data_IF_036969002595
#
_entry.id   IF_036969002595
#
_cell.length_a   1.000
_cell.length_b   1.000
_cell.length_c   1.000
_cell.angle_alpha   90.00
_cell.angle_beta   90.00
_cell.angle_gamma   90.00
#
_symmetry.space_group_name_H-M   'P 1'
#
loop_
_entity.id
_entity.type
_entity.pdbx_description
1 polymer ?
#
# COMPACT_ATOMS: atom_id res chain seq x y z
N UNK A 1 -5.64 -2.66 -7.72
CA UNK A 1 -6.54 -2.97 -8.51
C UNK A 1 -6.58 -2.73 -10.10
N UNK A 2 -5.84 -2.14 -10.45
CA UNK A 2 -5.09 -2.10 -12.26
C UNK A 2 -5.14 -3.55 -12.37
N UNK A 3 -4.21 -4.21 -12.04
CA UNK A 3 -3.65 -6.42 -11.95
C UNK A 3 -4.53 -6.83 -11.61
N UNK A 4 -5.63 -6.33 -11.47
CA UNK A 4 -6.88 -7.36 -11.17
C UNK A 4 -8.11 -6.88 -12.40
N UNK A 5 -8.25 -8.25 -12.93
CA UNK A 5 -9.49 -8.26 -14.01
C UNK A 5 -10.59 -8.31 -14.16
N UNK A 6 -10.74 -7.00 -15.06
CA UNK A 6 -12.77 -6.34 -14.70
C UNK A 6 -13.60 -7.50 -15.11
N UNK A 7 -13.01 -8.49 -15.71
CA UNK A 7 -13.95 -9.53 -15.88
C UNK A 7 -13.72 -10.93 -15.24
N UNK A 8 -12.97 -10.67 -14.07
CA UNK A 8 -12.98 -11.86 -13.35
C UNK A 8 -13.26 -10.95 -11.65
N UNK A 9 -13.22 -9.95 -11.61
CA UNK A 9 -13.72 -9.54 -10.15
C UNK A 9 -14.77 -8.30 -10.57
N UNK A 10 -16.00 -8.33 -9.83
CA UNK A 10 -17.10 -7.59 -9.85
C UNK A 10 -17.08 -6.19 -9.79
N UNK A 11 -17.45 -5.46 -10.36
CA UNK A 11 -17.90 -3.39 -10.77
C UNK A 11 -17.98 -3.44 -8.88
N UNK A 12 -18.51 -3.65 -8.13
CA UNK A 12 -18.96 -3.49 -6.99
C UNK A 12 -17.23 -3.98 -6.02
N UNK A 13 -16.46 -4.32 -6.37
CA UNK A 13 -15.59 -4.44 -5.70
C UNK A 13 -14.52 -3.17 -5.89
N UNK A 14 -14.38 -2.56 -7.21
CA UNK A 14 -13.49 -1.82 -7.47
C UNK A 14 -14.58 -0.47 -6.93
N UNK A 15 -15.41 -0.20 -7.21
CA UNK A 15 -16.59 0.99 -6.66
C UNK A 15 -16.22 1.00 -5.06
N UNK A 16 -16.44 -0.03 -4.50
CA UNK A 16 -16.07 0.39 -2.64
C UNK A 16 -14.93 0.44 -2.27
N UNK A 17 -13.72 -0.12 -2.99
CA UNK A 17 -12.44 0.10 -2.75
C UNK A 17 -12.24 1.56 -3.24
N UNK A 18 -12.52 2.31 -3.89
CA UNK A 18 -12.40 3.56 -4.60
C UNK A 18 -13.34 4.37 -3.36
N UNK A 19 -14.29 3.97 -2.74
CA UNK A 19 -14.51 4.59 -1.84
C UNK A 19 -13.62 5.04 -0.51
N UNK A 20 -13.23 3.91 -0.11
CA UNK A 20 -12.14 3.60 0.68
C UNK A 20 -10.76 4.96 0.31
N UNK A 21 -10.33 4.52 -1.12
CA UNK A 21 -9.58 5.59 -1.35
C UNK A 21 -9.81 7.31 -1.35
N UNK A 22 -11.04 7.43 -0.71
CA UNK A 22 -11.46 8.72 -1.22
C UNK A 22 -11.07 8.84 0.28
N UNK A 23 -11.43 8.17 0.96
CA UNK A 23 -11.52 8.50 2.56
C UNK A 23 -9.92 8.40 3.16
N UNK A 24 -9.04 8.33 2.63
CA UNK A 24 -7.72 7.58 2.34
C UNK A 24 -7.12 9.00 2.23
N UNK A 25 -7.81 9.80 0.94
CA UNK A 25 -6.95 11.06 0.22
C UNK A 25 -7.33 11.87 0.98
N UNK A 26 -8.87 11.82 1.41
CA UNK A 26 -9.48 12.95 2.07
C UNK A 26 -8.60 13.18 3.93
N UNK A 27 -8.32 12.07 4.22
CA UNK A 27 -7.51 11.75 5.45
C UNK A 27 -6.29 12.60 5.10
N UNK A 28 -5.58 12.22 4.39
CA UNK A 28 -4.08 12.69 3.73
C UNK A 28 -3.76 14.20 3.60
N UNK A 29 -5.04 14.94 2.82
CA UNK A 29 -5.16 16.32 2.77
C UNK A 29 -5.54 16.82 4.26
N UNK A 30 -6.12 15.96 4.39
CA UNK A 30 -6.81 16.85 6.42
C UNK A 30 -5.52 17.01 7.10
N UNK A 31 -4.64 15.45 7.46
CA UNK A 31 -3.05 15.51 7.62
C UNK A 31 -2.05 16.16 7.32
N UNK A 32 -2.27 16.55 6.39
CA UNK A 32 -1.36 17.89 5.36
C UNK A 32 -1.05 19.23 6.43
N UNK A 33 -2.76 19.03 6.71
CA UNK A 33 -1.94 20.79 7.78
C UNK A 33 -1.44 21.12 8.79
N UNK A 34 -1.01 19.85 9.30
CA UNK A 34 -0.65 19.34 10.34
C UNK A 34 0.65 19.01 10.22
N UNK A 35 0.89 18.11 9.06
CA UNK A 35 2.22 17.16 8.57
C UNK A 35 3.02 17.67 7.62
N UNK A 36 2.37 17.99 6.74
CA UNK A 36 2.23 18.24 5.06
C UNK A 36 3.85 19.18 4.97
N UNK A 37 4.03 19.65 3.99
CA UNK A 37 5.38 20.16 3.01
C UNK A 37 5.16 21.74 3.46
N UNK A 38 6.08 22.28 3.80
CA UNK A 38 6.61 23.49 4.81
C UNK A 38 6.56 24.60 3.82
N UNK A 39 6.91 24.40 3.00
CA UNK A 39 6.99 25.36 1.57
C UNK A 39 6.13 25.76 0.76
N UNK A 40 5.71 26.79 0.76
CA UNK A 40 4.31 26.96 0.37
C UNK A 40 3.69 26.71 -1.31
N UNK A 41 5.34 26.27 -2.19
CA UNK A 41 5.06 26.13 -3.38
C UNK A 41 4.59 24.50 -3.13
N UNK A 42 5.45 23.72 -2.21
CA UNK A 42 5.09 22.06 -2.37
C UNK A 42 3.52 22.22 -1.54
N UNK A 43 3.45 22.66 -0.60
CA UNK A 43 2.01 23.12 -0.11
C UNK A 43 0.91 23.06 -1.07
N UNK A 44 0.93 24.08 -1.85
CA UNK A 44 -0.20 24.14 -2.49
C UNK A 44 0.12 23.06 -3.60
N UNK A 45 1.11 22.61 -4.48
CA UNK A 45 0.84 21.28 -4.57
C UNK A 45 0.85 19.97 -4.88
N UNK A 46 0.87 19.47 -3.36
CA UNK A 46 0.06 18.70 -2.16
C UNK A 46 -1.05 18.76 -2.26
N UNK A 47 -1.94 19.77 -1.67
CA UNK A 47 -3.01 19.69 -1.69
C UNK A 47 -3.68 19.72 -3.17
N UNK A 48 -3.49 20.29 -3.98
CA UNK A 48 -4.04 20.19 -5.45
C UNK A 48 -4.02 18.89 -5.84
N UNK A 49 -2.85 18.33 -5.77
CA UNK A 49 -2.85 16.69 -5.50
C UNK A 49 -3.40 15.90 -5.36
N UNK A 50 -4.09 16.06 -3.75
CA UNK A 50 -4.53 15.22 -2.95
C UNK A 50 -5.63 15.27 -2.89
N UNK A 51 -6.59 16.64 -3.56
CA UNK A 51 -8.26 17.02 -3.58
C UNK A 51 -8.45 16.77 -4.89
N UNK A 52 -7.28 16.51 -6.16
CA UNK A 52 -7.84 16.20 -7.49
C UNK A 52 -7.92 14.57 -7.75
N UNK A 53 -7.04 13.68 -6.37
CA UNK A 53 -6.59 12.30 -6.16
C UNK A 53 -8.07 11.82 -5.72
N UNK A 54 -8.61 12.55 -4.85
CA UNK A 54 -10.12 12.21 -3.84
C UNK A 54 -10.89 12.48 -5.07
N UNK A 55 -11.60 13.22 -5.92
CA UNK A 55 -11.81 13.50 -7.16
C UNK A 55 -12.11 12.71 -7.81
N UNK A 56 -10.82 12.06 -8.65
CA UNK A 56 -10.95 10.91 -9.58
C UNK A 56 -11.42 9.78 -8.73
N UNK A 57 -10.71 9.54 -7.71
CA UNK A 57 -11.56 8.60 -6.64
C UNK A 57 -13.14 8.08 -6.91
N UNK A 58 -13.62 9.51 -6.49
CA UNK A 58 -15.15 9.56 -6.73
C UNK A 58 -15.36 9.12 -7.70
N UNK A 59 -14.81 10.33 -9.37
CA UNK A 59 -15.53 9.65 -10.71
C UNK A 59 -15.63 8.36 -11.01
N UNK A 60 -14.22 7.72 -10.70
CA UNK A 60 -13.98 6.37 -10.99
C UNK A 60 -14.78 5.32 -10.11
N UNK A 61 -15.29 5.73 -8.92
CA UNK A 61 -16.28 4.78 -8.24
C UNK A 61 -17.40 4.98 -8.99
N UNK A 62 -17.66 5.82 -9.52
CA UNK A 62 -19.41 6.38 -10.19
C UNK A 62 -19.36 5.75 -11.33
N UNK A 63 -18.40 5.66 -11.99
CA UNK A 63 -17.71 5.13 -13.88
C UNK A 63 -17.88 3.49 -13.47
N UNK A 64 -17.23 2.98 -12.20
CA UNK A 64 -17.92 1.51 -12.26
C UNK A 64 -19.08 1.31 -11.54
N UNK A 65 -19.55 1.96 -11.10
CA UNK A 65 -21.44 1.65 -11.12
C UNK A 65 -22.12 1.77 -12.22
N UNK A 66 -21.89 2.81 -12.94
CA UNK A 66 -22.33 2.13 -14.23
C UNK A 66 -21.62 1.35 -15.27
N UNK A 67 -20.73 0.57 -14.73
CA UNK A 67 -19.98 -0.38 -15.38
C UNK A 67 -19.59 -0.43 -16.37
N UNK A 68 -18.77 1.12 -16.64
CA UNK A 68 -17.98 1.51 -17.83
C UNK A 68 -16.88 1.06 -17.30
N UNK A 69 -16.14 -0.43 -17.64
CA UNK A 69 -14.86 -0.75 -17.07
C UNK A 69 -13.21 -0.19 -17.48
N UNK A 70 -13.49 0.05 -19.05
CA UNK A 70 -12.64 1.22 -19.44
C UNK A 70 -11.86 2.31 -19.22
N UNK A 71 -13.15 3.08 -18.63
CA UNK A 71 -13.04 4.43 -17.99
C UNK A 71 -12.70 4.28 -16.60
N UNK A 72 -13.20 2.86 -16.19
CA UNK A 72 -12.93 3.04 -14.63
C UNK A 72 -11.45 2.82 -14.17
N UNK A 73 -11.46 2.06 -15.40
CA UNK A 73 -9.75 1.57 -15.20
C UNK A 73 -8.59 2.99 -15.20
N UNK A 74 -9.28 3.59 -16.55
CA UNK A 74 -8.31 4.85 -16.21
C UNK A 74 -8.69 6.06 -15.37
N UNK A 75 -9.51 6.09 -14.61
CA UNK A 75 -10.00 6.68 -13.64
C UNK A 75 -9.04 6.13 -12.52
N UNK A 76 -8.65 4.68 -12.59
CA UNK A 76 -7.99 4.18 -11.07
C UNK A 76 -6.65 4.63 -11.64
N UNK A 77 -6.10 4.52 -13.04
CA UNK A 77 -4.89 4.90 -12.97
C UNK A 77 -4.52 6.56 -12.88
N UNK A 78 -5.38 7.41 -12.90
CA UNK A 78 -5.17 8.88 -12.92
C UNK A 78 -5.25 9.01 -11.12
N UNK A 79 -6.14 8.14 -10.44
CA UNK A 79 -5.77 8.57 -8.72
C UNK A 79 -4.91 7.66 -8.56
N UNK A 80 -3.86 6.59 -9.02
CA UNK A 80 -2.74 6.22 -8.28
C UNK A 80 -1.88 7.27 -8.91
N UNK A 81 -1.85 8.00 -10.08
CA UNK A 81 -0.84 9.07 -10.20
C UNK A 81 -1.06 9.79 -9.17
N UNK A 82 -2.31 10.37 -9.34
CA UNK A 82 -1.96 11.50 -8.27
C UNK A 82 -1.71 10.92 -7.43
N UNK A 83 -2.32 10.32 -6.20
CA UNK A 83 -1.59 9.72 -4.80
C UNK A 83 -0.25 9.62 -5.15
N UNK A 84 0.37 9.11 -5.77
CA UNK A 84 2.11 9.19 -6.11
C UNK A 84 2.74 10.64 -6.34
N UNK A 85 2.00 11.05 -6.66
CA UNK A 85 2.74 12.73 -7.30
C UNK A 85 2.38 13.06 -5.61
N UNK A 86 1.48 12.85 -5.27
CA UNK A 86 0.81 13.91 -3.41
C UNK A 86 1.76 13.57 -2.72
N UNK A 87 1.96 12.23 -2.80
CA UNK A 87 2.89 11.90 -1.73
C UNK A 87 4.45 12.03 -1.58
N UNK A 88 5.19 12.36 -3.62
CA UNK A 88 5.91 12.43 -3.17
C UNK A 88 6.54 14.01 -2.78
N UNK A 89 5.50 14.67 -3.16
CA UNK A 89 5.35 15.95 -2.33
C UNK A 89 5.09 15.92 -0.87
N UNK A 90 4.87 14.90 -0.48
CA UNK A 90 4.89 15.09 1.21
C UNK A 90 6.65 14.28 1.60
N UNK A 91 7.18 14.14 0.86
CA UNK A 91 8.38 13.43 1.29
C UNK A 91 9.63 14.52 1.74
N UNK A 92 10.08 14.29 3.02
CA UNK A 92 10.99 15.60 3.55
C UNK A 92 11.86 14.29 4.06
N UNK A 93 13.08 15.24 3.56
CA UNK A 93 14.30 14.72 4.08
C UNK A 93 15.57 15.34 2.88
N UNK A 94 17.01 14.84 3.20
CA UNK A 94 17.92 15.63 2.09
C UNK A 94 18.24 14.34 0.80
N UNK A 95 17.66 13.52 0.59
CA UNK A 95 17.33 12.49 -0.61
C UNK A 95 15.92 12.62 -1.34
N UNK A 96 15.17 13.60 -1.65
CA UNK A 96 14.38 12.89 -2.25
C UNK A 96 13.80 12.03 -3.00
N UNK A 97 14.64 11.71 -3.74
CA UNK A 97 14.86 10.27 -4.41
C UNK A 97 14.39 9.47 -3.87
N UNK A 98 15.37 8.65 -2.93
CA UNK A 98 15.60 7.96 -1.69
C UNK A 98 14.17 7.85 -1.16
N UNK A 99 13.80 8.84 -0.72
CA UNK A 99 12.04 8.84 -0.07
C UNK A 99 11.47 8.85 -0.80
N UNK A 100 11.23 9.25 -1.93
CA UNK A 100 10.15 8.97 -3.01
C UNK A 100 10.17 7.69 -3.63
N UNK A 101 10.80 6.63 -3.58
CA UNK A 101 11.15 5.20 -3.96
C UNK A 101 10.93 4.66 -2.67
N UNK A 102 10.79 5.16 -1.19
CA UNK A 102 11.08 4.61 -0.30
C UNK A 102 9.20 4.54 0.14
N UNK A 103 8.44 5.95 -0.31
CA UNK A 103 6.92 5.91 -0.39
C UNK A 103 6.15 5.34 -1.21
N UNK A 104 6.82 4.91 -2.71
CA UNK A 104 6.56 3.61 -3.89
C UNK A 104 6.43 2.46 -3.47
N UNK A 105 7.21 2.27 -2.76
CA UNK A 105 7.70 0.97 -1.99
C UNK A 105 7.02 0.71 -1.05
N UNK A 106 6.95 1.50 0.01
CA UNK A 106 5.87 1.41 1.14
C UNK A 106 4.65 1.26 0.73
N UNK A 107 4.43 2.21 0.36
CA UNK A 107 2.84 1.75 -0.31
C UNK A 107 2.26 1.17 -0.88
N UNK A 108 3.48 0.32 -2.47
CA UNK A 108 3.35 -0.99 -2.83
C UNK A 108 2.95 -1.97 -1.93
N UNK A 109 4.08 -2.28 -1.06
CA UNK A 109 3.86 -3.10 0.41
C UNK A 109 2.24 -3.16 0.84
N UNK A 110 2.00 -1.76 2.08
CA UNK A 110 0.88 -2.05 2.31
C UNK A 110 -0.62 -2.01 1.52
N UNK A 111 -0.20 -1.81 0.04
CA UNK A 111 -1.54 -1.66 -0.65
C UNK A 111 -1.60 -2.80 -1.53
N UNK A 112 -0.77 -3.71 -1.62
CA UNK A 112 -0.61 -5.14 -2.71
C UNK A 112 -1.34 -5.89 -1.28
N UNK A 113 -1.06 -6.14 0.26
CA UNK A 113 -1.50 -6.80 0.96
C UNK A 113 -2.97 -6.47 1.41
N UNK A 114 -3.00 -5.50 1.61
CA UNK A 114 -4.45 -4.67 1.70
C UNK A 114 -5.40 -5.23 0.26
N UNK A 115 -4.95 -5.51 -0.25
CA UNK A 115 -5.78 -5.11 -1.45
C UNK A 115 -6.13 -6.84 -1.57
N UNK A 116 -5.47 -7.50 -1.18
CA UNK A 116 -5.15 -9.14 -0.97
C UNK A 116 -6.30 -9.48 -0.15
N UNK A 117 -6.41 -8.80 0.91
CA UNK A 117 -6.82 -8.87 1.92
C UNK A 117 -8.36 -8.84 2.20
N UNK A 118 -8.88 -7.37 1.29
CA UNK A 118 -9.96 -7.00 1.04
C UNK A 118 -10.72 -7.78 -0.31
N UNK A 119 -9.94 -8.64 -1.22
CA UNK A 119 -10.12 -9.00 -2.35
C UNK A 119 -10.70 -10.68 -1.33
N UNK A 120 -10.14 -11.00 -0.72
CA UNK A 120 -10.33 -12.07 0.29
C UNK A 120 -11.87 -12.18 0.64
N UNK A 121 -11.79 -11.15 1.27
CA UNK A 121 -13.06 -10.40 2.29
C UNK A 121 -14.79 -11.12 1.20
N UNK A 122 -13.77 -10.12 -0.20
CA UNK A 122 -15.00 -10.13 -1.08
C UNK A 122 -15.44 -11.60 -1.71
N UNK A 123 -14.39 -12.89 -1.90
CA UNK A 123 -14.87 -14.20 -2.02
C UNK A 123 -15.54 -14.63 -0.83
N UNK A 124 -15.57 -14.00 0.35
CA UNK A 124 -16.58 -14.82 1.56
C UNK A 124 -18.29 -14.43 0.81
N UNK A 125 -18.55 -13.10 0.50
CA UNK A 125 -19.53 -12.75 0.57
C UNK A 125 -20.08 -12.84 -1.56
N UNK A 126 -19.29 -13.16 -2.07
CA UNK A 126 -19.36 -13.82 -3.65
C UNK A 126 -18.99 -15.50 -3.97
N UNK A 127 -19.31 -15.78 -2.84
CA UNK A 127 -18.55 -17.49 -3.63
C UNK A 127 -18.75 -17.63 -4.89
N UNK A 128 -17.91 -18.34 -5.83
CA UNK A 128 -17.94 -18.56 -7.37
C UNK A 128 -16.20 -18.00 -7.93
N UNK A 129 -16.39 -16.51 -7.58
CA UNK A 129 -15.28 -15.66 -8.46
C UNK A 129 -13.54 -16.99 -8.28
N UNK A 130 -13.09 -16.95 -9.65
CA UNK A 130 -11.71 -17.60 -10.11
C UNK A 130 -11.14 -17.26 -9.23
N UNK A 131 -10.43 -17.69 -8.51
CA UNK A 131 -9.27 -17.68 -7.52
C UNK A 131 -7.65 -16.67 -8.00
N UNK A 132 -7.70 -17.03 -9.18
CA UNK A 132 -6.38 -16.21 -10.16
C UNK A 132 -6.12 -14.88 -10.00
N UNK A 133 -7.02 -14.03 -9.85
CA UNK A 133 -6.87 -12.30 -8.81
C UNK A 133 -6.32 -12.45 -7.77
N UNK A 134 -6.98 -13.52 -7.05
CA UNK A 134 -5.91 -13.43 -5.62
C UNK A 134 -4.64 -13.90 -5.47
N UNK A 135 -4.81 -14.80 -6.21
CA UNK A 135 -2.99 -15.39 -6.50
C UNK A 135 -2.38 -14.48 -6.60
N UNK A 136 -2.42 -14.00 -7.95
CA UNK A 136 -1.61 -12.25 -8.52
C UNK A 136 -1.53 -11.57 -7.59
N UNK A 137 -2.78 -11.15 -7.15
CA UNK A 137 -2.23 -10.40 -5.52
C UNK A 137 -1.42 -10.85 -4.78
N UNK A 138 -1.62 -11.79 -3.87
CA UNK A 138 -0.64 -12.55 -3.35
C UNK A 138 1.03 -12.99 -3.58
N UNK A 139 1.16 -12.72 -4.80
CA UNK A 139 2.61 -12.81 -5.56
C UNK A 139 2.94 -11.02 -5.51
N UNK A 140 1.88 -10.82 -6.07
CA UNK A 140 2.77 -8.87 -6.06
C UNK A 140 3.04 -8.46 -4.42
N UNK A 141 2.20 -9.10 -3.37
CA UNK A 141 2.25 -8.65 -1.89
C UNK A 141 4.00 -9.12 -1.52
N UNK A 142 4.41 -10.89 -2.01
CA UNK A 142 5.58 -11.33 -2.05
C UNK A 142 7.07 -10.14 -2.94
N UNK A 143 6.73 -10.00 -3.88
CA UNK A 143 6.90 -9.18 -4.70
C UNK A 143 7.21 -7.62 -4.34
N UNK A 144 6.41 -6.93 -3.53
CA UNK A 144 6.69 -5.97 -3.10
C UNK A 144 7.44 -5.57 -1.89
N UNK A 145 7.13 -6.78 -1.17
CA UNK A 145 8.02 -7.06 0.02
C UNK A 145 9.57 -7.72 -0.26
N UNK A 146 10.05 -8.19 -1.05
CA UNK A 146 10.87 -8.68 -1.98
C UNK A 146 11.90 -7.46 -2.18
N UNK A 147 10.97 -6.14 -2.94
CA UNK A 147 11.69 -5.06 -3.08
C UNK A 147 11.82 -4.06 -1.94
N UNK A 148 10.85 -3.70 -1.06
CA UNK A 148 11.12 -3.47 0.04
C UNK A 148 11.99 -3.71 1.05
N UNK A 149 12.61 -5.31 1.50
CA UNK A 149 13.28 -5.89 1.93
C UNK A 149 14.69 -4.88 1.59
N UNK A 150 15.09 -5.30 0.14
CA UNK A 150 16.41 -4.55 -0.30
C UNK A 150 16.96 -3.43 -0.17
N UNK A 151 15.42 -2.54 -0.36
CA UNK A 151 15.51 -0.87 -0.27
C UNK A 151 15.98 -0.91 1.19
N UNK A 152 15.61 -1.54 2.07
CA UNK A 152 15.56 -0.88 3.81
C UNK A 152 16.87 -1.98 4.02
N UNK A 153 17.43 -2.65 3.79
CA UNK A 153 18.68 -3.32 3.74
C UNK A 153 20.21 -2.49 3.20
N UNK A 154 19.72 -2.18 2.22
CA UNK A 154 20.56 -0.75 1.63
C UNK A 154 20.79 0.16 2.40
N UNK A 155 19.54 0.65 2.89
CA UNK A 155 19.22 1.73 3.79
C UNK A 155 20.11 1.36 5.26
N UNK A 156 19.82 0.32 5.72
CA UNK A 156 20.45 -0.61 7.07
C UNK A 156 21.81 -0.67 7.02
N UNK A 157 22.70 -0.85 6.02
CA UNK A 157 24.26 -1.28 5.80
C UNK A 157 24.82 -0.20 6.08
N UNK A 158 24.01 1.41 5.20
CA UNK A 158 24.96 2.76 5.88
C UNK A 158 24.71 3.11 7.15
N UNK A 159 23.54 2.74 7.70
CA UNK A 159 23.02 3.63 8.92
C UNK A 159 23.44 2.74 10.42
N UNK A 160 23.17 1.87 9.97
CA UNK A 160 23.86 0.15 11.20
C UNK A 160 24.71 0.94 12.43
N UNK A 161 25.79 1.46 12.13
CA UNK A 161 27.17 2.09 12.75
C UNK A 161 26.69 3.60 13.85
N UNK A 162 25.29 3.90 13.19
CA UNK A 162 24.53 5.13 14.05
C UNK A 162 23.11 4.80 14.64
N UNK A 163 22.83 3.71 14.53
CA UNK A 163 21.58 3.24 15.54
C UNK A 163 21.95 3.14 16.94
N UNK A 164 21.33 3.76 18.36
CA UNK A 164 21.62 3.36 19.47
C UNK A 164 20.39 2.04 20.02
N UNK A 165 20.58 2.31 20.70
CA UNK A 165 20.10 0.54 21.16
C UNK A 165 17.99 0.66 21.00
N UNK A 166 17.23 1.99 20.92
CA UNK A 166 16.16 1.83 20.33
C UNK A 166 15.87 1.59 19.11
N UNK A 167 16.92 2.56 18.42
CA UNK A 167 16.76 2.23 16.77
C UNK A 167 16.92 0.92 16.62
N UNK A 168 18.21 0.38 17.25
CA UNK A 168 18.15 -1.52 17.16
C UNK A 168 16.66 -2.15 17.56
N UNK A 169 16.12 -1.82 18.50
CA UNK A 169 14.52 -2.25 18.75
C UNK A 169 13.38 -2.13 17.66
N UNK A 170 13.26 -0.98 17.05
CA UNK A 170 12.48 -0.73 15.88
C UNK A 170 13.19 -1.50 14.93
N UNK A 171 14.51 -1.53 14.41
CA UNK A 171 15.16 -1.85 13.17
C UNK A 171 14.75 -3.92 13.79
N UNK A 172 14.37 -4.41 14.74
CA UNK A 172 14.45 -5.67 15.10
C UNK A 172 12.63 -6.12 14.61
N UNK A 173 11.88 -4.87 15.11
CA UNK A 173 10.81 -4.87 14.84
C UNK A 173 10.24 -5.12 13.33
N UNK A 174 10.43 -4.08 12.64
CA UNK A 174 11.15 -4.02 11.35
C UNK A 174 11.09 -5.11 10.21
N UNK A 175 11.83 -5.76 10.63
CA UNK A 175 12.36 -7.24 10.06
C UNK A 175 11.79 -8.39 10.42
N UNK A 176 11.27 -8.52 11.83
CA UNK A 176 10.28 -9.06 12.07
C UNK A 176 8.97 -9.38 11.28
N UNK A 177 8.30 -7.92 11.26
CA UNK A 177 6.95 -7.99 11.77
C UNK A 177 6.94 -7.62 10.20
N UNK A 178 8.02 -6.62 9.49
CA UNK A 178 7.66 -6.27 7.90
C UNK A 178 7.69 -6.74 7.09
N UNK A 179 9.01 -8.09 7.37
CA UNK A 179 9.08 -9.03 6.28
C UNK A 179 9.30 -10.33 6.78
N UNK A 180 9.76 -10.76 7.60
CA UNK A 180 9.37 -12.28 7.96
C UNK A 180 8.35 -12.59 8.31
N UNK A 181 7.60 -12.01 8.97
CA UNK A 181 6.26 -12.56 9.28
C UNK A 181 5.42 -12.49 7.98
N UNK A 182 5.50 -11.04 6.56
CA UNK A 182 4.76 -11.29 5.67
C UNK A 182 5.36 -12.30 4.62
N UNK A 183 6.26 -12.90 4.51
CA UNK A 183 6.41 -13.70 3.83
C UNK A 183 5.90 -15.51 4.18
N UNK A 184 6.29 -15.67 5.34
CA UNK A 184 5.79 -16.46 6.20
C UNK A 184 4.14 -16.49 6.22
N UNK A 185 3.08 -15.57 6.11
CA UNK A 185 1.91 -15.22 5.85
C UNK A 185 1.86 -15.29 4.76
N UNK A 186 2.07 -15.15 3.24
CA UNK A 186 2.17 -15.19 2.36
C UNK A 186 2.40 -16.64 1.58
N UNK A 187 3.37 -17.43 2.49
CA UNK A 187 3.42 -18.71 2.23
C UNK A 187 2.41 -19.50 2.72
N UNK A 188 2.20 -18.51 3.92
CA UNK A 188 0.57 -20.25 4.28
C UNK A 188 -0.24 -19.44 3.33
N UNK A 189 -0.58 -18.42 3.16
CA UNK A 189 -1.92 -17.82 2.67
C UNK A 189 -1.86 -18.56 1.42
N UNK A 190 -0.36 -18.57 0.28
CA UNK A 190 -0.15 -19.85 -0.92
C UNK A 190 -0.67 -20.93 -0.77
N UNK A 191 -0.26 -21.98 0.44
CA UNK A 191 -0.18 -23.03 0.65
C UNK A 191 -1.90 -23.37 0.83
N UNK A 192 -2.73 -22.30 1.43
CA UNK A 192 -3.90 -22.28 1.76
C UNK A 192 -4.97 -22.45 0.90
N UNK A 193 -4.88 -21.43 0.07
CA UNK A 193 -5.39 -21.37 -1.34
C UNK A 193 -5.39 -22.33 -2.27
N UNK A 194 -4.07 -23.41 -2.28
CA UNK A 194 -4.59 -24.65 -3.32
C UNK A 194 -5.07 -25.58 -2.90
N UNK A 195 -5.69 -25.49 -1.58
CA UNK A 195 -7.18 -26.28 -1.31
C UNK A 195 -7.89 -24.65 -1.21
N UNK A 196 -8.92 -24.68 -2.15
CA UNK A 196 -9.99 -23.99 -2.44
C UNK A 196 -10.59 -23.26 -1.15
N UNK A 197 -10.02 -22.86 0.28
CA UNK A 197 -10.31 -22.30 1.57
C UNK A 197 -10.62 -20.92 1.81
N UNK A 198 -11.02 -19.99 0.68
CA UNK A 198 -11.23 -18.61 0.69
C UNK A 198 -11.12 -18.14 2.33
N UNK A 199 -12.12 -19.04 3.09
CA UNK A 199 -11.92 -18.14 4.44
C UNK A 199 -10.85 -18.77 5.30
N UNK A 200 -10.08 -19.25 5.12
CA UNK A 200 -8.90 -19.24 6.56
C UNK A 200 -7.51 -18.58 5.52
N UNK A 201 -7.66 -18.30 4.27
CA UNK A 201 -6.68 -17.67 3.50
C UNK A 201 -6.52 -16.17 3.93
N UNK A 202 -8.31 -16.06 4.12
CA UNK A 202 -8.64 -14.80 4.30
C UNK A 202 -8.34 -13.96 5.54
N UNK A 203 -8.26 -14.59 6.62
CA UNK A 203 -7.86 -14.26 7.98
C UNK A 203 -6.21 -14.87 7.84
N UNK A 204 -5.86 -15.31 7.06
CA UNK A 204 -4.22 -14.86 6.89
C UNK A 204 -3.54 -13.32 6.72
N UNK A 205 -4.56 -13.40 5.61
CA UNK A 205 -4.13 -11.89 5.21
C UNK A 205 -4.86 -10.97 6.14
N UNK A 206 -5.85 -10.84 6.74
CA UNK A 206 -5.86 -9.83 8.34
C UNK A 206 -4.61 -10.10 9.21
N UNK A 207 -4.07 -10.78 9.54
CA UNK A 207 -3.02 -11.33 10.23
C UNK A 207 -1.80 -10.19 9.53
N UNK A 208 -1.47 -11.09 8.21
CA UNK A 208 -0.35 -9.64 7.47
C UNK A 208 -0.69 -8.58 6.84
N UNK A 209 -1.63 -8.11 6.98
CA UNK A 209 -1.69 -6.68 6.76
C UNK A 209 -1.52 -6.09 8.18
N UNK A 210 -2.22 -6.35 9.83
CA UNK A 210 -1.49 -6.00 10.48
C UNK A 210 0.59 -6.01 10.65
N UNK A 211 0.89 -6.88 9.90
CA UNK A 211 2.35 -7.01 10.33
C UNK A 211 3.05 -6.00 9.33
N UNK A 212 2.58 -5.80 8.04
CA UNK A 212 3.08 -4.68 7.25
C UNK A 212 2.85 -3.29 7.93
N UNK A 213 1.66 -2.99 8.85
CA UNK A 213 1.54 -2.16 9.21
C UNK A 213 2.20 -1.50 10.21
N UNK A 214 2.79 -3.01 11.48
CA UNK A 214 3.99 -2.64 12.20
C UNK A 214 5.26 -2.29 11.91
N UNK A 215 5.55 -3.08 10.74
CA UNK A 215 6.77 -2.90 10.31
C UNK A 215 7.10 -1.71 9.79
N UNK A 216 6.04 -1.02 8.57
CA UNK A 216 5.86 0.39 8.15
C UNK A 216 6.01 1.05 9.05
N UNK A 217 4.93 1.22 10.09
CA UNK A 217 5.26 2.62 10.71
C UNK A 217 6.67 2.31 12.24
N UNK A 218 7.11 0.99 12.12
CA UNK A 218 8.72 1.10 12.48
C UNK A 218 9.35 1.67 11.83
N UNK A 219 9.33 1.48 10.09
CA UNK A 219 10.02 1.93 9.43
C UNK A 219 10.11 3.84 9.23
N UNK A 220 8.60 4.14 9.30
CA UNK A 220 8.85 5.59 9.77
C UNK A 220 9.25 6.12 10.56
N UNK A 221 9.37 5.19 11.77
CA UNK A 221 9.84 5.89 13.43
C UNK A 221 10.88 5.93 12.93
N UNK A 222 12.06 4.85 12.51
CA UNK A 222 13.60 4.79 12.36
C UNK A 222 13.69 5.86 11.39
N UNK A 223 13.24 5.86 10.29
CA UNK A 223 13.62 7.10 9.58
C UNK A 223 13.66 8.47 9.58
N UNK A 224 12.96 8.55 10.72
CA UNK A 224 12.55 9.89 11.21
C UNK A 224 14.09 10.83 11.73
N UNK A 225 14.62 11.35 11.26
CA UNK A 225 15.86 12.15 11.14
C UNK A 225 16.86 11.43 10.44
N UNK A 226 16.92 10.50 9.78
CA UNK A 226 17.93 9.63 9.00
C UNK A 226 17.74 9.77 7.54
N UNK A 227 18.88 10.24 5.95
CA UNK A 227 19.03 10.16 5.71
C UNK A 227 18.52 9.36 4.35
N UNK A 228 18.44 7.94 5.05
CA UNK A 228 18.15 6.66 3.63
C UNK A 228 16.63 5.84 4.40
N UNK A 229 16.77 5.17 3.85
CA UNK A 229 15.01 4.18 4.53
C UNK A 229 15.28 2.93 5.19
N UNK A 230 14.99 3.14 6.31
CA UNK A 230 15.67 1.94 7.30
C UNK A 230 14.01 0.59 7.23
#
# INVERSE_FOLDING_TARGET
>A
MLVTSSRQVDAGFYRVHLWIGLGLTAGAAAAGTTIGPTAATSHFYFYAAAISAAAASYVAAVLWLYEYALAGKMGIAIFTILCVVAGSMAVSGADQVAGAVDFVTGGLLLGSVTLAMLLGHWYLNNPGMKLAPLNRLVLLAVVAALLRCLLCAWGDVRQWPQLDALGGTFLALRWLWGFVAVWVLAAMTWQTLKIPNTQSATGILYVAVICVFLGELSSQLLSRGLPYPL
#
